data_IF_372566938711
#
_entry.id   IF_372566938711
#
_cell.length_a   1.000
_cell.length_b   1.000
_cell.length_c   1.000
_cell.angle_alpha   90.00
_cell.angle_beta   90.00
_cell.angle_gamma   90.00
#
_symmetry.space_group_name_H-M   'P 1'
#
loop_
_entity.id
_entity.type
_entity.pdbx_description
1 polymer ?
#
# COMPACT_ATOMS: atom_id res chain seq x y z
N UNK A 1 -11.51 4.57 14.74
CA UNK A 1 -10.66 4.20 13.19
C UNK A 1 -10.16 5.54 12.31
N UNK A 2 -9.23 5.40 12.24
CA UNK A 2 -8.49 6.59 11.07
C UNK A 2 -7.90 5.39 10.32
N UNK A 3 -7.54 6.43 8.96
CA UNK A 3 -7.16 5.70 7.74
C UNK A 3 -5.55 5.55 8.22
N UNK A 4 -4.70 6.31 9.18
CA UNK A 4 -3.08 6.28 9.23
C UNK A 4 -3.67 4.84 10.05
N UNK A 5 -4.15 4.54 11.29
CA UNK A 5 -4.17 3.30 11.53
C UNK A 5 -4.65 2.12 10.85
N UNK A 6 -5.14 2.25 9.78
CA UNK A 6 -5.35 0.96 8.77
C UNK A 6 -3.83 1.05 7.90
N UNK A 7 -3.59 2.16 7.72
CA UNK A 7 -1.90 2.24 6.75
C UNK A 7 -0.98 1.66 7.76
N UNK A 8 -1.21 1.80 8.95
CA UNK A 8 -0.14 1.07 9.90
C UNK A 8 -0.55 -0.48 10.12
N UNK A 9 -1.76 -0.72 10.29
CA UNK A 9 -1.94 -1.98 10.35
C UNK A 9 -1.59 -3.06 8.93
N UNK A 10 -1.98 -1.71 7.94
CA UNK A 10 -1.77 -3.16 6.61
C UNK A 10 -0.03 -3.04 6.48
N UNK A 11 0.91 -2.01 6.77
CA UNK A 11 2.28 -2.28 6.98
C UNK A 11 2.83 -3.37 8.03
N UNK A 12 1.93 -3.36 8.89
CA UNK A 12 2.12 -4.54 9.58
C UNK A 12 2.20 -5.88 9.53
N UNK A 13 1.45 -6.22 8.68
CA UNK A 13 0.88 -7.30 8.05
C UNK A 13 1.80 -7.38 6.71
N UNK A 14 2.38 -6.48 5.94
CA UNK A 14 3.19 -6.70 4.93
C UNK A 14 4.53 -6.81 5.04
N UNK A 15 4.75 -6.15 6.09
CA UNK A 15 6.35 -6.75 6.83
C UNK A 15 6.81 -7.79 7.47
N UNK A 16 6.02 -8.68 8.30
CA UNK A 16 5.46 -9.49 9.29
C UNK A 16 5.97 -9.19 10.76
N UNK A 17 6.79 -7.71 10.88
CA UNK A 17 6.89 -7.75 12.01
C UNK A 17 6.52 -5.96 12.56
N UNK A 18 6.06 -5.01 13.86
CA UNK A 18 6.37 -4.27 13.93
C UNK A 18 7.19 -2.73 14.12
N UNK A 19 8.90 -3.46 14.01
CA UNK A 19 9.46 -2.82 14.06
C UNK A 19 9.92 -2.31 12.75
N UNK A 20 9.96 -3.11 11.59
CA UNK A 20 10.54 -3.07 10.28
C UNK A 20 9.35 -2.48 9.99
N UNK A 21 7.98 -2.16 10.12
CA UNK A 21 6.99 -2.20 9.51
C UNK A 21 7.10 -0.19 10.40
N UNK A 22 7.28 0.06 11.18
CA UNK A 22 7.18 1.49 11.61
C UNK A 22 8.58 2.39 11.15
N UNK A 23 9.97 1.19 10.65
CA UNK A 23 10.92 2.18 9.60
C UNK A 23 9.76 2.62 8.43
N UNK A 24 9.55 1.62 7.63
CA UNK A 24 8.80 2.19 6.74
C UNK A 24 7.82 2.71 6.82
N UNK A 25 7.31 3.18 7.81
CA UNK A 25 6.02 4.28 8.02
C UNK A 25 6.82 5.78 8.70
N UNK A 26 7.99 5.51 8.78
CA UNK A 26 8.16 6.81 9.25
C UNK A 26 8.18 7.47 10.44
N UNK A 27 8.02 6.49 11.42
CA UNK A 27 7.64 6.35 13.20
C UNK A 27 8.29 5.40 13.88
N UNK A 28 8.19 5.84 15.58
CA UNK A 28 9.07 5.12 16.36
C UNK A 28 7.88 3.83 16.45
N UNK A 29 8.36 2.61 16.74
CA UNK A 29 7.68 1.27 17.12
C UNK A 29 7.14 1.18 17.80
N UNK A 30 6.52 1.87 19.25
CA UNK A 30 5.61 2.42 20.19
C UNK A 30 4.41 2.87 19.46
N UNK A 31 4.83 3.65 18.98
CA UNK A 31 3.63 4.83 18.34
C UNK A 31 2.80 3.87 17.30
N UNK A 32 3.73 3.12 16.30
CA UNK A 32 2.95 2.17 15.47
C UNK A 32 2.30 1.15 16.21
N UNK A 33 2.77 0.46 17.15
CA UNK A 33 2.07 -0.41 17.67
C UNK A 33 0.74 0.12 18.88
N UNK A 34 0.67 1.09 19.32
CA UNK A 34 -0.46 1.78 20.02
C UNK A 34 -1.59 1.95 19.05
N UNK A 35 -1.04 2.57 17.89
CA UNK A 35 -2.17 2.84 17.05
C UNK A 35 -3.10 1.76 16.80
N UNK A 36 -1.82 0.77 16.19
CA UNK A 36 -2.56 -1.29 15.73
C UNK A 36 -3.61 -1.45 17.03
N UNK A 37 -2.98 -1.17 18.22
CA UNK A 37 -4.02 -1.67 19.15
C UNK A 37 -4.97 -0.85 19.42
N UNK A 38 -4.97 -0.03 19.53
CA UNK A 38 -6.42 1.19 19.59
C UNK A 38 -7.31 1.21 18.35
N UNK A 39 -6.82 0.56 17.14
CA UNK A 39 -7.90 0.08 16.18
C UNK A 39 -8.27 -1.57 16.40
N UNK A 40 -7.53 -2.22 17.03
CA UNK A 40 -7.91 -3.34 17.23
C UNK A 40 -9.40 -3.54 18.67
N UNK A 41 -8.66 -2.32 20.02
CA UNK A 41 -9.84 -1.93 20.27
C UNK A 41 -10.86 -1.69 20.35
N UNK A 42 -11.36 -0.42 19.22
CA UNK A 42 -12.24 -0.01 18.42
C UNK A 42 -13.09 -1.23 17.82
N UNK A 43 -12.28 -2.08 17.36
CA UNK A 43 -12.98 -2.82 16.42
C UNK A 43 -13.39 -4.05 17.46
N UNK A 44 -13.00 -4.12 18.80
CA UNK A 44 -13.57 -5.38 19.50
C UNK A 44 -12.46 -6.75 19.09
N UNK A 45 -11.35 -6.59 18.32
CA UNK A 45 -11.04 -7.98 17.92
C UNK A 45 -9.64 -8.24 17.62
N UNK A 46 -8.44 -8.99 17.51
CA UNK A 46 -7.37 -9.14 17.65
C UNK A 46 -6.76 -9.04 16.15
N UNK A 47 -6.33 -8.52 15.72
CA UNK A 47 -5.73 -8.34 14.50
C UNK A 47 -4.53 -9.55 13.77
N UNK A 48 -3.66 -9.02 15.03
CA UNK A 48 -1.94 -9.69 14.94
C UNK A 48 -2.08 -11.23 16.27
N UNK A 49 -1.64 -11.94 15.77
CA UNK A 49 -1.49 -12.84 17.11
C UNK A 49 0.28 -12.40 17.80
N UNK A 50 0.47 -11.41 18.59
CA UNK A 50 1.72 -11.04 19.03
C UNK A 50 2.51 -12.01 19.79
N UNK A 51 2.15 -13.17 20.26
CA UNK A 51 2.43 -14.52 20.95
C UNK A 51 3.15 -15.31 20.53
N UNK A 52 3.37 -14.88 19.01
CA UNK A 52 3.90 -16.08 17.99
C UNK A 52 5.19 -15.49 17.52
N UNK A 53 6.19 -16.27 16.72
CA UNK A 53 7.48 -15.86 15.91
C UNK A 53 7.59 -16.88 14.76
N UNK A 54 6.94 -16.38 13.85
CA UNK A 54 6.98 -15.09 13.09
C UNK A 54 5.44 -14.59 13.41
N UNK A 55 5.28 -13.37 13.41
CA UNK A 55 4.09 -12.86 13.67
C UNK A 55 2.80 -13.34 12.94
N UNK A 56 1.69 -13.44 13.64
CA UNK A 56 0.61 -14.30 12.37
C UNK A 56 -0.75 -13.51 12.47
N UNK A 57 -1.54 -13.25 11.39
CA UNK A 57 -2.17 -12.66 11.25
C UNK A 57 -3.73 -13.35 11.93
N UNK A 58 -4.56 -13.59 12.45
CA UNK A 58 -5.50 -14.20 12.78
C UNK A 58 -6.76 -13.82 12.19
N UNK A 59 -7.69 -15.30 12.08
CA UNK A 59 -8.82 -15.60 11.07
C UNK A 59 -9.19 -14.18 10.37
N UNK A 60 -9.90 -13.38 11.66
CA UNK A 60 -11.03 -12.16 11.75
C UNK A 60 -9.69 -11.52 11.34
N UNK A 61 -8.19 -11.36 11.66
CA UNK A 61 -8.06 -10.05 11.19
C UNK A 61 -7.69 -10.09 9.56
N UNK A 62 -7.70 -11.19 9.02
CA UNK A 62 -7.28 -11.35 7.19
C UNK A 62 -8.52 -10.80 6.87
N UNK A 63 -9.72 -10.84 7.15
CA UNK A 63 -11.31 -10.13 6.91
C UNK A 63 -10.97 -8.95 7.16
N UNK A 64 -10.54 -7.98 8.00
CA UNK A 64 -10.30 -6.95 8.22
C UNK A 64 -8.92 -6.00 7.66
N UNK A 65 -7.69 -7.07 7.21
CA UNK A 65 -6.95 -6.70 6.04
C UNK A 65 -7.90 -6.17 4.66
N UNK A 66 -8.69 -7.07 4.29
CA UNK A 66 -8.96 -7.33 3.47
C UNK A 66 -10.04 -5.81 2.87
N UNK A 67 -10.90 -5.51 3.81
CA UNK A 67 -11.45 -3.94 4.27
C UNK A 67 -10.88 -2.48 4.13
N UNK A 68 -9.21 -3.24 4.95
CA UNK A 68 -8.45 -1.96 5.03
C UNK A 68 -8.09 -1.54 4.05
N UNK A 69 -7.43 -2.17 3.25
CA UNK A 69 -6.66 -2.09 1.93
C UNK A 69 -8.03 -1.59 0.92
N UNK A 70 -9.11 -1.99 0.89
CA UNK A 70 -10.15 -1.22 0.11
C UNK A 70 -10.67 0.22 0.33
N UNK A 71 -10.28 -0.05 1.75
CA UNK A 71 -10.59 1.58 2.41
C UNK A 71 -9.91 2.59 2.10
N UNK A 72 -8.13 2.20 2.59
CA UNK A 72 -7.23 3.23 2.04
C UNK A 72 -7.19 3.16 0.92
N UNK A 73 -7.38 2.56 -0.23
CA UNK A 73 -7.24 2.50 -1.64
C UNK A 73 -8.21 3.83 -2.15
N UNK A 74 -9.28 3.66 -1.63
CA UNK A 74 -10.52 4.31 -1.92
C UNK A 74 -10.39 5.85 -1.17
N UNK A 75 -9.69 5.85 -0.52
CA UNK A 75 -9.16 7.22 0.26
C UNK A 75 -8.13 7.87 -0.75
N UNK A 76 -7.34 7.06 -1.44
CA UNK A 76 -6.55 7.70 -2.22
C UNK A 76 -7.14 8.18 -3.26
N UNK A 77 -7.76 7.59 -3.97
CA UNK A 77 -8.92 7.88 -4.98
C UNK A 77 -9.63 9.35 -5.38
N UNK A 78 -9.84 9.21 -3.74
CA UNK A 78 -10.12 10.94 -3.73
C UNK A 78 -9.39 12.40 -3.63
N UNK A 79 -8.23 12.07 -3.80
CA UNK A 79 -7.02 12.93 -4.27
C UNK A 79 -7.30 12.63 -5.79
N UNK A 80 -6.89 11.71 -7.01
CA UNK A 80 -6.99 11.39 -8.19
C UNK A 80 -8.07 12.64 -8.88
N UNK A 81 -9.55 12.06 -7.90
CA UNK A 81 -10.77 12.84 -8.21
C UNK A 81 -10.27 14.71 -8.21
N UNK A 82 -9.66 14.87 -6.94
CA UNK A 82 -9.39 16.45 -6.99
C UNK A 82 -8.10 16.98 -7.43
N UNK A 83 -7.56 16.04 -8.49
CA UNK A 83 -6.47 16.47 -9.27
C UNK A 83 -7.16 16.38 -10.57
N UNK A 84 -8.12 15.67 -11.02
CA UNK A 84 -9.09 15.64 -12.75
C UNK A 84 -9.99 17.04 -12.46
N UNK A 85 -10.54 17.38 -11.31
CA UNK A 85 -11.10 18.44 -11.77
C UNK A 85 -10.11 19.86 -11.61
N UNK A 86 -8.88 20.02 -11.61
CA UNK A 86 -8.07 20.78 -10.97
C UNK A 86 -7.50 20.70 -12.85
N UNK A 87 -7.45 19.65 -13.47
CA UNK A 87 -6.86 19.74 -14.64
C UNK A 87 -5.26 19.00 -14.56
N UNK A 88 -5.20 18.42 -13.04
CA UNK A 88 -3.54 18.16 -13.16
C UNK A 88 -3.83 16.44 -12.97
N UNK A 89 -2.92 16.19 -14.50
CA UNK A 89 -2.46 14.87 -14.67
C UNK A 89 -1.69 14.50 -13.73
N UNK A 90 -1.95 13.38 -12.72
CA UNK A 90 -1.57 13.30 -11.52
C UNK A 90 -2.05 11.69 -11.22
N UNK A 91 -1.19 11.47 -10.33
CA UNK A 91 -2.04 10.09 -9.23
C UNK A 91 -0.64 8.73 -9.17
N UNK A 92 -0.74 7.65 -8.86
CA UNK A 92 -0.45 6.92 -9.40
C UNK A 92 -1.00 5.25 -10.40
N UNK A 93 0.03 5.65 -11.34
CA UNK A 93 -0.32 5.26 -12.32
C UNK A 93 0.70 3.48 -11.96
N UNK A 94 -0.22 2.16 -12.28
CA UNK A 94 0.63 0.79 -12.29
C UNK A 94 0.64 0.30 -13.47
N UNK A 95 1.33 -0.39 -13.84
CA UNK A 95 1.77 -0.88 -15.20
C UNK A 95 2.79 -1.94 -15.16
N UNK A 96 1.96 -3.10 -15.31
CA UNK A 96 2.18 -4.75 -15.33
C UNK A 96 3.01 -4.75 -16.96
N UNK A 97 4.15 -5.12 -16.74
CA UNK A 97 4.63 -5.76 -18.16
C UNK A 97 5.12 -7.09 -18.08
N UNK A 98 5.80 -7.32 -19.07
CA UNK A 98 6.37 -8.89 -19.26
C UNK A 98 7.82 -8.59 -19.57
N UNK A 99 8.25 -9.12 -19.51
CA UNK A 99 10.39 -9.09 -19.62
C UNK A 99 10.79 -8.87 -21.07
N UNK A 100 10.05 -9.53 -21.68
CA UNK A 100 10.28 -9.29 -23.55
C UNK A 100 9.78 -7.64 -23.95
N UNK A 101 8.70 -6.92 -23.15
CA UNK A 101 8.69 -5.87 -23.28
C UNK A 101 9.15 -4.65 -22.67
N UNK A 102 9.74 -5.45 -21.34
CA UNK A 102 10.51 -4.40 -20.51
C UNK A 102 11.71 -3.63 -21.10
N UNK A 103 12.41 -4.91 -21.75
CA UNK A 103 13.50 -4.51 -21.98
C UNK A 103 14.17 -3.74 -23.50
N UNK A 104 12.44 -3.48 -24.34
CA UNK A 104 12.74 -2.95 -25.75
C UNK A 104 11.84 -1.51 -25.41
N UNK A 105 10.93 -1.71 -25.33
CA UNK A 105 9.79 -0.59 -25.41
C UNK A 105 9.68 0.29 -23.74
N UNK A 106 9.99 -0.26 -22.89
CA UNK A 106 10.44 0.95 -21.68
C UNK A 106 10.62 1.72 -21.94
N UNK A 107 12.06 1.80 -22.46
CA UNK A 107 13.23 2.66 -22.67
C UNK A 107 13.23 3.81 -23.09
N UNK A 108 11.96 3.20 -24.85
CA UNK A 108 11.72 4.50 -25.61
C UNK A 108 10.85 5.20 -25.11
N UNK A 109 9.63 5.07 -24.36
CA UNK A 109 8.67 5.88 -23.64
C UNK A 109 8.82 6.58 -22.55
N UNK A 110 9.43 5.74 -21.63
CA UNK A 110 9.67 6.43 -20.05
C UNK A 110 9.80 7.60 -19.70
N UNK A 111 11.34 8.01 -20.48
CA UNK A 111 11.65 9.36 -20.53
C UNK A 111 11.12 10.46 -21.25
N UNK A 112 10.39 10.17 -21.67
CA UNK A 112 8.88 11.14 -22.70
C UNK A 112 7.96 11.35 -21.55
N UNK A 113 7.47 9.97 -21.10
CA UNK A 113 6.37 9.74 -20.31
C UNK A 113 6.54 10.81 -18.64
N UNK A 114 7.61 10.81 -18.27
CA UNK A 114 8.14 11.41 -16.78
C UNK A 114 8.50 12.55 -17.17
N UNK A 115 9.06 13.15 -18.01
CA UNK A 115 8.85 14.50 -18.40
C UNK A 115 7.85 15.14 -18.78
N UNK A 116 6.87 14.85 -19.31
CA UNK A 116 5.56 14.98 -19.70
C UNK A 116 4.65 15.27 -18.54
N UNK A 117 4.87 13.70 -17.89
CA UNK A 117 3.62 13.58 -16.63
C UNK A 117 4.28 13.74 -15.21
N UNK A 118 5.23 15.07 -14.93
CA UNK A 118 5.77 15.15 -13.83
C UNK A 118 5.31 14.67 -12.11
N UNK A 119 3.39 14.81 -12.17
CA UNK A 119 2.95 14.53 -11.18
C UNK A 119 2.40 13.30 -11.16
N UNK A 120 2.77 12.23 -11.95
CA UNK A 120 2.52 10.77 -12.42
C UNK A 120 3.62 9.43 -11.61
N UNK A 121 2.63 8.97 -10.02
CA UNK A 121 3.86 7.88 -9.78
C UNK A 121 3.88 6.58 -10.61
N UNK A 122 4.76 6.34 -11.17
CA UNK A 122 4.42 5.26 -12.26
C UNK A 122 5.66 4.14 -11.36
N UNK A 123 4.20 3.28 -11.55
CA UNK A 123 4.93 2.02 -10.62
C UNK A 123 4.87 0.93 -11.50
N UNK A 124 5.93 0.17 -11.88
CA UNK A 124 6.14 -0.83 -12.96
C UNK A 124 6.17 -1.95 -12.18
N UNK A 125 5.69 -3.17 -12.65
CA UNK A 125 5.55 -4.53 -12.14
C UNK A 125 5.96 -5.33 -13.04
N UNK A 126 7.08 -6.74 -13.06
CA UNK A 126 7.42 -7.36 -14.20
C UNK A 126 6.35 -8.27 -13.66
N UNK A 127 5.70 -9.02 -15.02
CA UNK A 127 4.94 -10.31 -14.48
C UNK A 127 5.31 -11.53 -15.91
N UNK A 128 5.21 -12.88 -15.08
CA UNK A 128 5.28 -13.99 -16.57
C UNK A 128 4.17 -13.92 -16.92
N UNK A 129 4.50 -14.32 -18.24
CA UNK A 129 3.57 -14.91 -19.01
C UNK A 129 2.23 -15.56 -18.77
N UNK A 130 2.50 -16.34 -17.66
CA UNK A 130 1.49 -17.06 -17.02
C UNK A 130 0.65 -16.74 -16.07
N UNK A 131 0.85 -15.25 -15.89
CA UNK A 131 0.47 -14.32 -14.39
C UNK A 131 -0.71 -13.65 -14.99
N UNK A 132 -0.89 -12.76 -16.40
CA UNK A 132 -1.92 -12.13 -17.17
C UNK A 132 -2.79 -12.49 -17.06
#
# INVERSE_FOLDING_TARGET
MTITQLKYTLAVAEYGNFTTASEKCFVTQPTLSMQVQKLEEELGVTIFNRSTKPLQVTEVGEKVLIQARKIVEESSRMNDVISEEKGIIGGTLKVGIIPTVSSTLLPLFLNIFIKKHKNVDLKIEEYNTDTI
#
